data_IF_506372636338
#
_entry.id   IF_506372636338
#
_cell.length_a   1.000
_cell.length_b   1.000
_cell.length_c   1.000
_cell.angle_alpha   90.00
_cell.angle_beta   90.00
_cell.angle_gamma   90.00
#
_symmetry.space_group_name_H-M   'P 1'
#
loop_
_entity.id
_entity.type
_entity.pdbx_description
1 polymer ?
#
# COMPACT_ATOMS: atom_id res chain seq x y z
N UNK A 1 42.92 5.47 60.46
CA UNK A 1 43.40 6.21 59.41
C UNK A 1 42.81 5.66 58.83
N UNK A 2 41.49 6.37 57.90
CA UNK A 2 40.84 6.12 56.73
C UNK A 2 41.41 6.35 55.53
N UNK A 3 41.97 5.20 54.26
CA UNK A 3 41.92 5.97 52.97
C UNK A 3 40.92 5.96 52.90
N UNK A 4 40.47 7.18 51.49
CA UNK A 4 39.54 7.14 50.90
C UNK A 4 39.45 7.15 49.30
N UNK A 5 39.89 6.28 48.59
CA UNK A 5 39.54 6.16 46.92
C UNK A 5 38.71 6.78 46.48
N UNK A 6 38.80 7.98 46.09
CA UNK A 6 38.29 9.00 44.96
C UNK A 6 38.32 7.98 43.66
N UNK A 7 37.06 7.80 43.01
CA UNK A 7 36.96 7.08 41.24
C UNK A 7 36.43 8.61 40.99
N UNK A 8 37.31 8.59 39.44
CA UNK A 8 36.79 9.54 39.03
C UNK A 8 35.34 9.25 37.87
N UNK A 9 34.60 10.47 37.21
CA UNK A 9 33.41 10.06 36.72
C UNK A 9 33.34 9.41 35.52
N UNK A 10 32.26 8.59 35.25
CA UNK A 10 32.14 7.93 33.81
C UNK A 10 32.05 9.44 33.08
N UNK A 11 33.17 9.17 32.21
CA UNK A 11 33.28 9.26 30.30
C UNK A 11 31.88 9.07 30.04
N UNK A 12 30.80 10.14 29.45
CA UNK A 12 29.90 9.79 28.70
C UNK A 12 30.28 10.32 27.25
N UNK A 13 30.34 8.85 26.32
CA UNK A 13 31.06 9.40 24.96
C UNK A 13 29.28 9.76 24.14
N UNK A 14 29.28 10.86 24.62
CA UNK A 14 27.78 11.45 23.25
C UNK A 14 28.12 10.91 21.87
N UNK A 15 28.05 9.76 21.53
CA UNK A 15 28.17 9.27 19.68
C UNK A 15 26.59 10.57 18.97
N UNK A 16 27.36 11.17 18.17
CA UNK A 16 25.66 11.57 17.54
C UNK A 16 25.29 10.48 17.43
N UNK A 17 24.00 10.42 17.84
CA UNK A 17 23.20 9.05 16.86
C UNK A 17 22.59 9.93 15.26
N UNK A 18 23.63 10.15 14.60
CA UNK A 18 22.94 10.00 13.14
C UNK A 18 21.56 8.98 13.24
N UNK A 19 20.48 9.52 13.48
CA UNK A 19 18.90 8.72 12.99
C UNK A 19 19.65 8.00 11.84
N UNK A 20 19.87 6.92 11.88
CA UNK A 20 18.97 5.85 10.71
C UNK A 20 17.56 6.11 10.58
N UNK A 21 17.50 7.12 9.80
CA UNK A 21 16.23 7.36 8.77
C UNK A 21 15.57 6.06 8.39
N UNK A 22 15.17 5.24 9.37
CA UNK A 22 14.95 4.16 8.51
C UNK A 22 13.69 4.48 7.55
N UNK A 23 13.43 4.44 6.20
CA UNK A 23 12.60 5.14 5.60
C UNK A 23 11.02 4.39 6.50
N UNK A 24 10.86 5.84 6.88
CA UNK A 24 9.46 5.33 7.59
C UNK A 24 7.52 5.37 6.14
N UNK A 25 7.76 3.97 6.50
CA UNK A 25 6.21 3.75 6.02
C UNK A 25 6.93 3.20 4.32
N UNK A 26 7.54 2.38 3.97
CA UNK A 26 7.04 0.90 2.42
C UNK A 26 5.39 0.65 2.96
N UNK A 27 4.47 1.59 2.19
CA UNK A 27 2.87 1.25 2.30
C UNK A 27 3.42 0.35 0.86
N UNK A 28 2.70 -1.10 1.47
CA UNK A 28 2.67 -1.89 0.35
C UNK A 28 0.35 -2.21 0.54
N UNK A 29 0.15 -2.08 -0.46
CA UNK A 29 -1.12 -2.85 -0.57
C UNK A 29 -1.64 -4.19 -1.61
N UNK A 30 -2.99 -4.64 -1.64
CA UNK A 30 -3.37 -5.77 -2.60
C UNK A 30 -4.57 -5.13 -2.37
N UNK A 31 -5.15 -6.16 -3.91
CA UNK A 31 -6.19 -6.21 -4.13
C UNK A 31 -7.10 -6.25 -2.62
N UNK A 32 -8.34 -5.62 -2.10
CA UNK A 32 -9.04 -5.80 -1.07
C UNK A 32 -10.34 -6.65 -1.37
N UNK A 33 -10.34 -8.33 -0.64
CA UNK A 33 -11.18 -9.35 -0.96
C UNK A 33 -12.26 -9.20 0.26
N UNK A 34 -11.95 -7.97 1.20
CA UNK A 34 -12.68 -8.14 2.33
C UNK A 34 -14.34 -7.19 2.27
N UNK A 35 -15.66 -8.54 2.52
CA UNK A 35 -16.81 -7.88 2.45
C UNK A 35 -17.13 -6.57 3.56
N UNK A 36 -17.54 -5.83 3.00
CA UNK A 36 -18.56 -4.55 3.73
C UNK A 36 -19.81 -4.63 3.33
N UNK A 37 -20.76 -3.86 4.47
CA UNK A 37 -21.78 -3.68 4.00
C UNK A 37 -22.68 -2.98 2.47
N UNK A 38 -21.61 -2.36 2.38
CA UNK A 38 -21.22 -1.57 1.05
C UNK A 38 -20.97 -1.96 -0.41
N UNK A 39 -20.20 -3.29 -0.23
CA UNK A 39 -19.57 -3.72 -1.14
C UNK A 39 -19.22 -5.20 -1.07
N UNK A 40 -19.51 -6.47 -1.31
CA UNK A 40 -19.97 -7.35 -1.97
C UNK A 40 -18.52 -7.66 -2.35
N UNK A 41 -18.04 -8.60 -2.28
CA UNK A 41 -16.28 -9.49 -2.52
C UNK A 41 -16.39 -10.26 -4.03
N UNK A 42 -17.68 -10.89 -3.76
CA UNK A 42 -17.85 -11.64 -5.55
C UNK A 42 -18.17 -10.75 -6.82
N UNK A 43 -18.73 -9.57 -6.26
CA UNK A 43 -18.75 -8.78 -7.69
C UNK A 43 -18.17 -7.40 -8.01
N UNK A 44 -17.22 -7.17 -7.01
CA UNK A 44 -16.22 -5.87 -6.94
C UNK A 44 -14.38 -6.42 -7.21
N UNK A 45 -14.00 -5.17 -7.33
CA UNK A 45 -12.42 -5.32 -8.17
C UNK A 45 -12.59 -5.98 -9.82
N UNK A 46 -13.07 -5.40 -10.19
CA UNK A 46 -13.37 -5.36 -11.72
C UNK A 46 -13.08 -4.26 -12.35
N UNK A 47 -13.27 -3.84 -13.84
CA UNK A 47 -12.74 -2.51 -14.65
C UNK A 47 -13.36 -3.23 -15.53
N UNK A 48 -14.12 -2.28 -16.53
CA UNK A 48 -14.40 -2.16 -17.53
C UNK A 48 -13.67 -1.63 -18.49
N UNK A 49 -13.74 -2.23 -20.08
CA UNK A 49 -13.27 -2.03 -21.15
C UNK A 49 -14.26 -1.20 -21.79
N UNK A 50 -14.49 0.07 -22.12
CA UNK A 50 -15.53 0.77 -23.14
C UNK A 50 -14.69 1.11 -24.29
N UNK A 51 -15.57 0.41 -25.69
CA UNK A 51 -15.09 0.77 -26.77
C UNK A 51 -15.97 1.72 -27.35
N UNK A 52 -16.83 2.41 -26.90
CA UNK A 52 -17.55 3.50 -27.40
C UNK A 52 -18.00 4.19 -26.08
N UNK A 53 -18.40 5.49 -26.49
CA UNK A 53 -18.40 6.74 -24.96
C UNK A 53 -19.85 6.11 -24.17
N UNK A 54 -20.47 5.46 -24.64
CA UNK A 54 -21.80 4.66 -24.23
C UNK A 54 -21.48 3.92 -23.26
N UNK A 55 -19.87 3.09 -23.28
CA UNK A 55 -19.75 2.17 -22.76
C UNK A 55 -20.92 0.68 -22.93
N UNK A 56 -21.67 0.36 -24.05
CA UNK A 56 -22.22 -0.67 -24.56
C UNK A 56 -21.57 -2.04 -24.11
N UNK A 57 -22.12 -3.10 -23.84
CA UNK A 57 -21.42 -4.01 -23.72
C UNK A 57 -19.82 -4.18 -23.20
N UNK A 58 -19.60 -4.04 -22.27
CA UNK A 58 -17.91 -3.67 -21.92
C UNK A 58 -17.38 -4.94 -21.47
N UNK A 59 -16.20 -5.15 -21.63
CA UNK A 59 -15.28 -6.51 -21.27
C UNK A 59 -14.90 -5.90 -19.75
N UNK A 60 -14.87 -7.46 -19.50
CA UNK A 60 -14.63 -7.25 -18.27
C UNK A 60 -13.15 -7.36 -17.69
N UNK A 61 -11.94 -6.65 -17.20
CA UNK A 61 -10.62 -7.42 -16.28
C UNK A 61 -10.97 -7.33 -15.26
N UNK A 62 -10.63 -8.52 -14.57
CA UNK A 62 -10.93 -9.05 -13.49
C UNK A 62 -9.38 -8.72 -12.91
N UNK A 63 -9.37 -7.71 -11.26
CA UNK A 63 -8.16 -7.72 -10.57
C UNK A 63 -8.02 -9.09 -9.95
N UNK A 64 -9.10 -9.91 -9.72
CA UNK A 64 -9.12 -10.74 -8.89
C UNK A 64 -8.68 -12.30 -9.08
N UNK A 65 -7.23 -12.26 -9.14
CA UNK A 65 -6.50 -13.21 -9.92
C UNK A 65 -5.87 -14.14 -8.50
N UNK A 66 -5.68 -15.72 -8.53
CA UNK A 66 -5.21 -16.59 -7.76
C UNK A 66 -3.93 -15.97 -7.07
N UNK A 67 -3.86 -16.86 -5.79
CA UNK A 67 -2.63 -16.26 -4.93
C UNK A 67 -1.18 -16.23 -5.53
N UNK A 68 -0.26 -17.10 -6.88
CA UNK A 68 0.36 -17.27 -7.33
C UNK A 68 0.94 -16.10 -8.14
N UNK A 69 0.19 -14.73 -8.24
CA UNK A 69 0.81 -13.53 -8.77
C UNK A 69 -0.24 -12.78 -8.73
N UNK A 70 -0.66 -11.65 -6.83
CA UNK A 70 -1.47 -10.78 -7.22
C UNK A 70 -0.71 -9.75 -7.36
N UNK A 71 -1.64 -8.56 -7.75
CA UNK A 71 -1.17 -7.45 -7.47
C UNK A 71 -0.86 -6.41 -6.80
N UNK A 72 0.25 -6.39 -6.49
CA UNK A 72 0.67 -5.76 -5.41
C UNK A 72 0.83 -3.82 -6.15
N UNK A 73 0.57 -3.61 -4.94
CA UNK A 73 0.35 -1.79 -4.96
C UNK A 73 1.87 -0.93 -3.89
N UNK A 74 3.15 -1.39 -4.26
CA UNK A 74 4.27 -0.60 -3.80
C UNK A 74 3.96 0.59 -4.22
N UNK A 75 4.29 1.64 -2.81
CA UNK A 75 4.64 3.24 -3.13
C UNK A 75 5.52 3.33 -3.74
N UNK A 76 7.18 2.87 -3.70
CA UNK A 76 8.43 3.09 -4.10
C UNK A 76 8.55 2.41 -5.34
N UNK A 77 8.02 0.99 -5.48
CA UNK A 77 9.03 0.39 -6.84
C UNK A 77 7.23 0.10 -7.64
N UNK A 78 6.60 1.03 -7.61
CA UNK A 78 5.03 1.12 -7.99
C UNK A 78 4.03 -0.53 -8.04
N UNK A 79 3.67 -0.65 -9.13
CA UNK A 79 2.58 -1.72 -9.18
C UNK A 79 3.59 -3.20 -9.73
N UNK A 80 3.09 -4.25 -9.79
CA UNK A 80 3.53 -5.58 -9.93
C UNK A 80 2.48 -6.34 -9.80
N UNK A 81 3.12 -8.01 -11.04
CA UNK A 81 1.55 -8.52 -10.87
C UNK A 81 1.27 -8.73 -11.90
N UNK A 82 -0.21 -9.45 -11.86
CA UNK A 82 -1.03 -9.17 -13.31
C UNK A 82 -2.57 -9.67 -13.03
N UNK A 83 -3.49 -8.96 -14.24
CA UNK A 83 -4.59 -9.56 -13.90
C UNK A 83 -5.09 -9.76 -15.29
N UNK A 84 -6.57 -9.95 -15.36
CA UNK A 84 -7.12 -11.00 -17.00
C UNK A 84 -8.04 -10.17 -17.04
N UNK A 85 -7.89 -9.93 -18.52
CA UNK A 85 -9.53 -9.28 -19.11
C UNK A 85 -9.82 -10.39 -20.23
N UNK A 86 -11.09 -10.85 -20.32
CA UNK A 86 -11.82 -11.74 -21.25
C UNK A 86 -10.57 -11.77 -23.00
N UNK A 87 -10.91 -10.33 -23.27
CA UNK A 87 -10.11 -10.41 -24.58
C UNK A 87 -8.70 -9.75 -24.68
N UNK A 88 -8.60 -8.76 -23.54
CA UNK A 88 -7.41 -8.06 -23.30
C UNK A 88 -6.21 -9.27 -22.55
N UNK A 89 -6.81 -10.27 -22.73
CA UNK A 89 -5.65 -11.63 -21.87
C UNK A 89 -4.84 -11.28 -20.59
N UNK A 90 -3.70 -11.49 -20.33
CA UNK A 90 -3.08 -11.24 -19.05
C UNK A 90 -2.55 -10.09 -19.12
N UNK A 91 -2.70 -8.51 -18.64
CA UNK A 91 -2.15 -7.74 -17.85
C UNK A 91 -1.29 -7.51 -17.18
N UNK A 92 0.12 -7.33 -17.42
CA UNK A 92 1.34 -6.97 -16.44
C UNK A 92 1.34 -5.47 -16.42
N UNK A 93 1.64 -5.13 -15.23
CA UNK A 93 1.97 -4.05 -14.33
C UNK A 93 2.88 -3.35 -14.29
N UNK A 94 4.17 -4.79 -14.45
CA UNK A 94 5.57 -3.94 -14.24
C UNK A 94 6.06 -4.76 -15.37
N UNK A 95 5.82 -4.29 -17.08
CA UNK A 95 6.39 -4.92 -17.87
C UNK A 95 8.08 -4.46 -18.32
N UNK A 96 8.45 -5.33 -19.29
CA UNK A 96 9.82 -5.31 -19.56
C UNK A 96 10.44 -3.63 -19.84
N UNK A 97 11.42 -2.83 -19.02
CA UNK A 97 11.74 -1.64 -19.08
C UNK A 97 10.27 -0.44 -19.05
N UNK A 98 9.24 -0.46 -18.37
CA UNK A 98 8.54 0.21 -18.22
C UNK A 98 7.44 -0.27 -17.18
N UNK A 99 6.15 -0.10 -16.40
CA UNK A 99 5.38 0.10 -15.50
C UNK A 99 4.44 0.94 -15.40
N UNK A 100 3.47 0.51 -14.25
CA UNK A 100 3.11 1.85 -13.27
C UNK A 100 3.24 1.98 -12.36
N UNK A 101 3.20 2.93 -11.71
CA UNK A 101 3.88 3.45 -10.83
C UNK A 101 2.94 5.18 -10.15
N UNK A 102 2.97 5.05 -8.76
CA UNK A 102 2.64 6.90 -8.34
C UNK A 102 3.16 7.85 -9.40
N UNK A 103 2.37 9.28 -9.73
CA UNK A 103 3.05 10.15 -10.35
C UNK A 103 2.73 10.93 -8.99
N UNK A 104 1.88 11.13 -8.10
CA UNK A 104 1.78 11.41 -6.69
C UNK A 104 1.25 10.51 -5.79
N UNK A 105 2.25 10.20 -4.44
CA UNK A 105 1.95 9.27 -3.93
C UNK A 105 0.88 10.06 -2.62
N UNK A 106 1.16 11.24 -2.57
CA UNK A 106 0.16 12.02 -1.52
C UNK A 106 -1.71 11.55 -2.46
N UNK A 107 -1.80 12.07 -3.27
CA UNK A 107 -2.85 12.11 -4.00
C UNK A 107 -3.51 10.22 -4.83
N UNK A 108 -2.38 9.36 -4.47
CA UNK A 108 -2.63 8.17 -4.93
C UNK A 108 -2.85 8.68 -6.70
N UNK A 109 -2.44 9.27 -7.55
CA UNK A 109 -2.04 9.51 -8.89
C UNK A 109 -1.51 8.64 -9.41
N UNK A 110 -1.48 7.91 -10.63
CA UNK A 110 -0.60 6.90 -11.26
C UNK A 110 -0.23 7.38 -12.52
N UNK A 111 0.94 6.89 -13.09
CA UNK A 111 1.46 6.97 -14.27
C UNK A 111 2.05 6.01 -15.04
N UNK A 112 2.45 5.92 -16.00
CA UNK A 112 2.87 4.37 -16.95
C UNK A 112 2.01 3.81 -17.56
N UNK A 113 2.70 2.89 -18.21
CA UNK A 113 2.17 2.14 -18.66
C UNK A 113 2.34 0.42 -18.44
N UNK A 114 0.89 -0.35 -18.27
CA UNK A 114 1.21 -2.00 -18.51
C UNK A 114 0.80 -2.79 -19.70
N UNK A 115 1.23 -3.45 -19.92
CA UNK A 115 1.31 -4.08 -20.96
C UNK A 115 0.11 -5.64 -20.97
N UNK A 116 -0.61 -5.79 -22.03
CA UNK A 116 -1.43 -6.34 -22.65
C UNK A 116 -1.20 -7.53 -23.53
N UNK A 117 -1.36 -8.80 -23.61
CA UNK A 117 -0.91 -9.83 -23.88
C UNK A 117 -1.19 -9.83 -25.60
N UNK A 118 -2.81 -9.45 -25.32
CA UNK A 118 -3.51 -8.70 -26.98
C UNK A 118 -3.78 -7.89 -27.71
N UNK A 119 -3.94 -6.68 -26.20
CA UNK A 119 -4.35 -5.34 -26.77
C UNK A 119 -2.89 -4.06 -26.79
N UNK A 120 -1.38 -5.13 -26.09
CA UNK A 120 -0.31 -4.29 -26.16
C UNK A 120 -0.44 -2.70 -25.03
N UNK A 121 -0.29 -1.82 -25.37
CA UNK A 121 0.39 -0.74 -24.15
C UNK A 121 -1.39 -0.42 -23.59
N UNK A 122 -1.31 -0.60 -21.90
CA UNK A 122 -2.12 0.51 -21.27
C UNK A 122 -1.51 1.72 -20.71
N UNK A 123 -2.31 2.86 -21.27
CA UNK A 123 -1.47 3.97 -20.69
C UNK A 123 -2.52 4.48 -19.68
N UNK A 124 -1.72 4.88 -18.53
CA UNK A 124 -2.16 5.23 -17.36
C UNK A 124 -2.18 6.80 -17.34
N UNK A 125 -1.45 7.21 -18.20
CA UNK A 125 -1.53 9.41 -18.04
C UNK A 125 -2.09 9.57 -19.43
N UNK A 126 -2.76 9.18 -19.93
CA UNK A 126 -3.49 9.70 -21.36
C UNK A 126 -4.03 11.10 -20.89
N UNK A 127 -3.38 12.17 -21.44
CA UNK A 127 -3.83 13.48 -21.47
C UNK A 127 -4.85 14.12 -21.12
N UNK A 128 -5.41 14.89 -20.16
CA UNK A 128 -6.67 14.81 -19.90
C UNK A 128 -7.61 14.26 -18.73
N UNK A 129 -6.90 13.06 -19.05
CA UNK A 129 -7.58 11.65 -17.86
C UNK A 129 -6.41 11.20 -16.97
N UNK A 130 -7.08 10.72 -15.67
CA UNK A 130 -6.12 10.29 -14.79
C UNK A 130 -6.76 9.19 -14.21
N UNK A 131 -5.93 8.39 -13.53
CA UNK A 131 -6.62 7.05 -12.56
C UNK A 131 -5.71 7.43 -11.32
N UNK A 132 -6.63 7.30 -10.39
CA UNK A 132 -6.08 7.62 -8.79
C UNK A 132 -6.36 6.49 -8.10
N UNK A 133 -5.89 5.76 -6.87
CA UNK A 133 -5.95 5.04 -5.88
C UNK A 133 -6.44 5.99 -4.82
N UNK A 134 -7.39 6.48 -4.07
CA UNK A 134 -8.19 7.06 -3.22
C UNK A 134 -7.33 6.91 -2.05
N UNK A 135 -6.35 7.74 -1.54
CA UNK A 135 -5.55 7.24 -0.30
C UNK A 135 -5.91 6.81 1.24
N UNK A 136 -7.43 7.26 0.80
CA UNK A 136 -7.98 6.91 2.12
C UNK A 136 -9.09 5.64 1.95
N UNK A 137 -9.46 5.62 0.95
CA UNK A 137 -10.43 4.35 0.46
C UNK A 137 -10.29 3.18 -0.28
N UNK A 138 -8.72 3.46 -1.18
CA UNK A 138 -8.00 2.37 -1.78
C UNK A 138 -8.35 2.14 -2.87
N UNK A 139 -9.84 2.78 -3.06
CA UNK A 139 -10.46 3.12 -4.51
C UNK A 139 -9.74 3.41 -5.20
N UNK A 140 -10.38 3.11 -6.58
CA UNK A 140 -9.62 3.23 -7.85
C UNK A 140 -10.55 3.90 -8.97
N UNK A 141 -10.68 5.08 -8.97
CA UNK A 141 -11.46 6.15 -9.57
C UNK A 141 -10.34 6.61 -11.22
N UNK A 142 -10.96 6.81 -12.38
CA UNK A 142 -10.88 7.65 -13.70
C UNK A 142 -10.70 6.54 -14.55
N UNK A 143 -9.59 7.21 -15.84
CA UNK A 143 -9.29 6.57 -16.75
C UNK A 143 -8.10 6.13 -17.65
N UNK A 144 -7.86 4.95 -17.66
CA UNK A 144 -6.52 4.64 -18.75
C UNK A 144 -7.41 4.32 -20.05
N UNK A 145 -6.10 4.39 -21.09
CA UNK A 145 -6.41 3.91 -22.29
C UNK A 145 -5.47 2.58 -22.82
N UNK A 146 -6.33 1.24 -23.08
CA UNK A 146 -5.64 0.13 -23.64
C UNK A 146 -5.65 0.41 -25.22
N UNK A 147 -4.57 0.19 -25.99
CA UNK A 147 -4.66 0.69 -27.19
C UNK A 147 -4.50 -0.93 -28.27
N UNK A 148 -4.53 -1.14 -29.46
CA UNK A 148 -4.97 -2.27 -29.89
C UNK A 148 -6.23 -2.57 -30.34
N UNK A 149 -6.58 -4.21 -30.78
CA UNK A 149 -7.67 -3.99 -31.32
C UNK A 149 -8.66 -4.70 -30.33
N UNK A 150 -8.54 -4.92 -29.18
CA UNK A 150 -9.36 -5.15 -28.71
C UNK A 150 -9.61 -3.74 -27.37
N UNK A 151 -8.63 -3.21 -27.30
CA UNK A 151 -8.64 -2.02 -26.50
C UNK A 151 -9.47 -1.28 -26.73
N UNK A 152 -9.42 0.24 -25.69
CA UNK A 152 -10.42 1.10 -25.58
C UNK A 152 -10.37 1.71 -24.00
N UNK A 153 -11.40 2.61 -23.71
CA UNK A 153 -11.40 3.16 -22.07
C UNK A 153 -11.41 2.51 -21.17
N UNK A 154 -10.23 2.36 -20.56
CA UNK A 154 -10.78 1.62 -19.17
C UNK A 154 -10.91 2.48 -18.08
N UNK A 155 -11.84 1.74 -17.76
CA UNK A 155 -13.11 2.76 -16.67
C UNK A 155 -12.84 2.42 -15.19
N UNK A 156 -12.20 3.04 -14.30
CA UNK A 156 -12.53 2.73 -12.73
C UNK A 156 -13.28 3.29 -12.15
N UNK A 157 -14.72 3.27 -11.33
CA UNK A 157 -15.64 3.97 -10.77
C UNK A 157 -16.35 3.05 -9.90
N UNK A 158 -15.98 3.22 -8.42
CA UNK A 158 -16.55 2.42 -7.65
C UNK A 158 -18.42 3.12 -6.95
N UNK A 159 -18.98 3.99 -7.79
CA UNK A 159 -20.44 3.88 -7.93
C UNK A 159 -20.69 3.83 -8.90
N UNK A 160 -20.31 2.35 -9.47
CA UNK A 160 -20.42 1.05 -10.33
C UNK A 160 -19.65 0.20 -10.00
N UNK A 161 -20.46 -0.57 -9.15
CA UNK A 161 -19.67 -2.07 -8.95
C UNK A 161 -19.21 -3.12 -9.64
N UNK A 162 -19.76 -2.94 -11.07
CA UNK A 162 -19.15 -3.91 -12.37
C UNK A 162 -17.84 -3.01 -12.66
N UNK A 163 -17.29 -1.94 -12.37
CA UNK A 163 -15.88 -1.49 -12.19
C UNK A 163 -15.64 -0.20 -11.75
N UNK A 164 -15.95 -1.24 -10.10
CA UNK A 164 -15.35 -0.83 -8.80
C UNK A 164 -13.99 -1.90 -8.38
N UNK A 165 -12.52 -1.12 -8.55
CA UNK A 165 -11.24 -1.84 -7.97
C UNK A 165 -11.44 -1.06 -6.60
N UNK A 166 -10.64 -2.21 -6.04
CA UNK A 166 -10.01 -1.45 -4.10
C UNK A 166 -9.25 -2.39 -4.05
N UNK A 167 -8.07 -1.64 -3.16
CA UNK A 167 -7.04 -2.19 -2.54
C UNK A 167 -6.76 -2.04 -1.11
N UNK A 168 -6.20 -2.41 -0.39
CA UNK A 168 -5.49 -2.01 1.11
C UNK A 168 -4.58 -1.39 1.18
N UNK A 169 -4.23 -0.55 0.19
CA UNK A 169 -3.28 0.51 0.03
C UNK A 169 -3.80 1.69 0.87
N UNK A 170 -3.10 1.84 2.10
CA UNK A 170 -3.50 3.74 1.84
C UNK A 170 -2.86 4.26 1.99
N UNK A 171 -2.77 5.93 1.91
CA UNK A 171 -1.74 6.57 2.21
C UNK A 171 -2.39 8.26 2.89
N UNK A 172 -3.07 7.50 3.83
CA UNK A 172 -3.46 9.06 4.84
C UNK A 172 -1.73 9.33 5.44
N UNK A 173 -1.53 11.02 5.49
CA UNK A 173 -0.67 11.17 6.35
C UNK A 173 -1.27 11.18 7.32
N UNK A 174 -0.26 10.28 8.48
CA UNK A 174 -1.00 10.19 9.85
C UNK A 174 -0.56 11.16 10.92
N UNK A 175 -1.38 12.30 10.40
CA UNK A 175 -2.41 13.19 11.32
C UNK A 175 -3.69 12.56 12.01
N UNK A 176 -3.12 12.28 13.26
CA UNK A 176 -4.23 11.54 13.99
C UNK A 176 -4.70 9.96 14.28
N UNK A 177 -3.80 8.66 14.31
CA UNK A 177 -3.84 8.85 16.03
C UNK A 177 -2.02 7.66 15.70
N UNK A 178 -1.41 8.38 16.01
CA UNK A 178 -0.01 7.57 17.19
C UNK A 178 -0.54 7.40 18.47
N UNK A 179 -0.62 6.50 19.28
CA UNK A 179 -1.19 6.83 20.30
C UNK A 179 -0.06 7.51 21.49
N UNK A 180 -0.57 8.64 21.58
CA UNK A 180 -0.33 9.71 22.35
C UNK A 180 -0.65 8.90 23.47
N UNK A 181 0.48 8.19 24.25
CA UNK A 181 0.27 8.15 25.49
C UNK A 181 0.85 9.55 26.97
N UNK A 182 -0.49 9.76 26.52
CA UNK A 182 -0.91 10.69 27.51
C UNK A 182 -0.69 9.94 29.24
N UNK A 183 0.30 9.94 29.71
CA UNK A 183 0.95 9.52 30.97
C UNK A 183 0.25 10.97 31.38
N UNK A 184 -1.52 10.86 32.29
CA UNK A 184 -1.30 11.81 33.17
C UNK A 184 -0.58 10.92 34.73
N UNK A 185 0.35 11.75 34.85
CA UNK A 185 0.71 11.56 36.16
C UNK A 185 0.02 12.20 37.46
N UNK A 186 -0.83 11.20 38.06
CA UNK A 186 -1.64 11.28 38.83
C UNK A 186 -0.44 10.92 39.97
N UNK A 187 -0.06 11.61 40.93
CA UNK A 187 0.84 10.93 42.22
C UNK A 187 0.24 10.04 43.52
N UNK A 188 1.24 9.08 43.63
CA UNK A 188 1.05 7.96 44.99
C UNK A 188 -0.12 7.26 45.02
N UNK A 189 0.37 6.22 45.28
CA UNK A 189 0.32 4.69 46.07
C UNK A 189 0.10 3.44 45.27
N UNK A 190 0.65 2.28 46.03
CA UNK A 190 1.38 1.19 45.31
C UNK A 190 0.60 0.15 44.59
N UNK A 191 1.80 -0.61 44.03
CA UNK A 191 1.31 -1.97 43.87
C UNK A 191 0.62 -2.66 42.26
N UNK A 192 1.39 -3.02 41.46
CA UNK A 192 1.35 -3.96 40.81
C UNK A 192 1.61 -3.85 38.95
N UNK A 193 2.68 -2.90 38.70
CA UNK A 193 3.37 -2.71 37.38
C UNK A 193 4.18 -3.45 37.07
N UNK A 194 4.79 -4.30 37.73
CA UNK A 194 5.48 -4.99 38.14
C UNK A 194 5.81 -6.10 36.87
N UNK A 195 4.77 -6.76 36.75
CA UNK A 195 4.34 -7.83 35.93
C UNK A 195 4.19 -8.01 34.10
N UNK A 196 3.76 -6.27 33.66
CA UNK A 196 3.63 -6.10 32.39
C UNK A 196 4.89 -5.50 31.64
N UNK A 197 5.91 -4.93 32.66
CA UNK A 197 7.32 -5.01 31.89
C UNK A 197 8.12 -5.81 31.82
N UNK A 198 8.26 -6.53 32.42
CA UNK A 198 9.36 -7.81 32.63
C UNK A 198 9.25 -8.93 31.77
N UNK A 199 7.90 -8.81 31.28
CA UNK A 199 7.30 -9.65 30.23
C UNK A 199 7.25 -9.03 28.39
N UNK A 200 7.67 -7.20 28.53
CA UNK A 200 7.86 -7.06 27.40
C UNK A 200 9.32 -6.59 26.98
N UNK A 201 10.34 -6.59 27.98
CA UNK A 201 11.73 -6.46 27.76
C UNK A 201 12.19 -7.86 27.42
N UNK A 202 11.86 -9.34 27.91
CA UNK A 202 12.25 -10.38 27.34
C UNK A 202 11.65 -11.48 26.72
N UNK A 203 10.77 -10.37 25.73
CA UNK A 203 10.74 -10.96 24.25
C UNK A 203 11.12 -10.14 24.02
N UNK A 204 11.60 -8.92 23.75
CA UNK A 204 12.54 -7.84 23.30
C UNK A 204 14.18 -8.39 22.56
N UNK A 205 14.35 -9.44 24.18
CA UNK A 205 15.81 -9.49 24.13
C UNK A 205 15.64 -10.95 23.43
N UNK A 206 15.18 -11.72 23.85
CA UNK A 206 15.06 -13.42 22.45
C UNK A 206 14.69 -13.06 21.25
N UNK A 207 14.16 -12.37 20.90
CA UNK A 207 14.11 -11.82 19.49
C UNK A 207 15.21 -11.45 18.94
N UNK A 208 16.18 -10.42 19.84
CA UNK A 208 17.45 -9.91 19.09
C UNK A 208 18.95 -11.08 19.15
N UNK A 209 18.39 -11.72 20.31
CA UNK A 209 19.70 -13.17 20.30
C UNK A 209 19.01 -14.46 18.65
N UNK A 210 18.28 -14.27 18.59
CA UNK A 210 18.08 -15.50 17.40
C UNK A 210 18.24 -14.57 15.65
N UNK A 211 18.52 -13.44 16.14
CA UNK A 211 19.14 -12.70 14.66
C UNK A 211 20.63 -13.01 14.59
N UNK A 212 21.12 -13.14 16.02
CA UNK A 212 22.95 -13.05 16.19
C UNK A 212 23.55 -14.61 16.32
N UNK A 213 22.71 -15.45 15.77
CA UNK A 213 23.35 -16.68 15.99
C UNK A 213 22.76 -17.80 14.77
#
# INVERSE_FOLDING_TARGET
MFFVFSIPESFAITLPVKLFEFPSDIKTGYIDTSESPTINVGENNKAKVCRNVECDNPEIINFEISENNPLVIDTINGLSGKVWGGELGWIVFNPPYSGVSFADVKTGLLKGIAWSETSGAINFSVTGQKVIIDPKTGEWNGWAWASGPYGGWIKFDCNDSSSCVRTTWRNENDTENSPVLTVKEKEKGPSSTSTFIKQTKEIFINVINDFYN
#
